data_IF_028653333056
#
_entry.id   IF_028653333056
#
_cell.length_a   1.000
_cell.length_b   1.000
_cell.length_c   1.000
_cell.angle_alpha   90.00
_cell.angle_beta   90.00
_cell.angle_gamma   90.00
#
_symmetry.space_group_name_H-M   'P 1'
#
loop_
_entity.id
_entity.type
_entity.pdbx_description
1 polymer ?
#
# COMPACT_ATOMS: atom_id res chain seq x y z
N UNK A 1 24.15 8.58 -46.64
CA UNK A 1 24.46 7.40 -45.30
C UNK A 1 23.29 7.75 -44.58
N UNK A 2 22.41 7.03 -44.13
CA UNK A 2 21.33 7.74 -43.23
C UNK A 2 21.87 6.96 -41.88
N UNK A 3 22.12 7.66 -40.42
CA UNK A 3 22.42 7.45 -39.13
C UNK A 3 20.99 7.03 -38.75
N UNK A 4 21.05 6.04 -37.75
CA UNK A 4 19.74 5.56 -37.22
C UNK A 4 19.60 6.49 -36.08
N UNK A 5 18.57 6.56 -35.04
CA UNK A 5 17.44 7.85 -34.72
C UNK A 5 18.20 6.75 -33.12
N UNK A 6 18.27 6.84 -32.05
CA UNK A 6 18.85 6.87 -30.52
C UNK A 6 17.32 5.77 -30.53
N UNK A 7 17.12 4.79 -30.31
CA UNK A 7 16.27 3.67 -29.03
C UNK A 7 15.91 4.37 -28.22
N UNK A 8 14.92 5.12 -27.85
CA UNK A 8 14.75 5.32 -26.41
C UNK A 8 14.19 4.06 -25.24
N UNK A 9 15.91 3.92 -24.31
CA UNK A 9 15.56 2.96 -22.87
C UNK A 9 14.24 2.11 -23.08
N UNK A 10 14.01 0.81 -22.91
CA UNK A 10 12.48 0.29 -22.44
C UNK A 10 13.10 0.26 -21.17
N UNK A 11 11.83 1.13 -20.56
CA UNK A 11 12.08 0.78 -18.94
C UNK A 11 12.37 -0.33 -18.78
N UNK A 12 13.12 -0.51 -17.30
CA UNK A 12 13.39 -1.41 -17.24
C UNK A 12 12.48 -2.41 -16.22
N UNK A 13 11.59 -3.37 -16.49
CA UNK A 13 10.77 -4.15 -15.92
C UNK A 13 11.67 -4.38 -14.46
N UNK A 14 10.80 -4.09 -13.49
CA UNK A 14 11.48 -4.32 -12.25
C UNK A 14 11.30 -5.87 -12.35
N UNK A 15 12.50 -6.69 -11.87
CA UNK A 15 12.37 -8.21 -11.13
C UNK A 15 11.29 -8.53 -10.58
N UNK A 16 10.31 -9.51 -10.30
CA UNK A 16 9.48 -9.62 -9.51
C UNK A 16 10.53 -10.24 -8.42
N UNK A 17 11.55 -9.42 -7.17
CA UNK A 17 11.58 -9.64 -6.41
C UNK A 17 10.29 -10.42 -4.98
N UNK A 18 10.67 -11.72 -5.19
CA UNK A 18 9.92 -12.35 -3.86
C UNK A 18 9.34 -11.84 -2.77
N UNK A 19 10.45 -10.32 -2.22
CA UNK A 19 10.12 -9.23 -1.44
C UNK A 19 9.64 -8.11 -2.56
N UNK A 20 8.04 -7.71 -2.55
CA UNK A 20 7.40 -7.11 -3.10
C UNK A 20 8.24 -5.97 -3.41
N UNK A 21 8.00 -4.65 -3.70
CA UNK A 21 8.73 -3.04 -3.17
C UNK A 21 8.57 -2.39 -2.26
N UNK A 22 7.64 -3.06 -1.43
CA UNK A 22 7.56 -2.65 0.11
C UNK A 22 8.14 -3.16 0.84
N UNK A 23 8.52 -4.43 0.87
CA UNK A 23 9.09 -4.92 1.75
C UNK A 23 10.24 -5.07 2.69
N UNK A 24 10.94 -3.98 1.93
CA UNK A 24 11.87 -2.89 3.06
C UNK A 24 11.50 -1.72 3.38
N UNK A 25 9.86 -1.58 3.59
CA UNK A 25 8.84 -0.75 4.04
C UNK A 25 9.28 0.83 3.79
N UNK A 26 10.06 0.95 2.22
CA UNK A 26 9.65 2.22 1.78
C UNK A 26 9.43 2.29 0.10
N UNK A 27 8.45 2.13 -0.07
CA UNK A 27 7.79 1.94 -1.87
C UNK A 27 6.78 3.42 -2.10
N UNK A 28 6.88 3.44 -3.49
CA UNK A 28 5.81 3.88 -4.06
C UNK A 28 5.00 3.10 -5.49
N UNK A 29 3.77 2.79 -5.05
CA UNK A 29 3.49 1.61 -5.58
C UNK A 29 2.04 2.28 -6.32
N UNK A 30 1.97 1.61 -7.94
CA UNK A 30 0.51 1.53 -7.76
C UNK A 30 -0.30 0.34 -8.04
N UNK A 31 -1.26 0.54 -7.37
CA UNK A 31 -2.12 -0.56 -6.82
C UNK A 31 -3.68 -1.00 -7.75
N UNK A 32 -4.06 -2.08 -7.93
CA UNK A 32 -5.57 -2.60 -8.49
C UNK A 32 -6.20 -2.95 -7.33
N UNK A 33 -7.66 -3.12 -7.49
CA UNK A 33 -8.18 -3.87 -6.57
C UNK A 33 -7.63 -5.41 -6.76
N UNK A 34 -7.60 -6.34 -5.57
CA UNK A 34 -7.31 -7.37 -5.85
C UNK A 34 -5.66 -7.57 -4.88
N UNK A 35 -4.58 -6.50 -5.52
CA UNK A 35 -3.64 -6.55 -4.74
C UNK A 35 -3.20 -6.42 -4.06
N UNK A 36 -1.53 -7.23 -3.51
CA UNK A 36 -1.48 -7.64 -2.48
C UNK A 36 0.11 -6.49 -1.80
N UNK A 37 -0.05 -6.26 -1.07
CA UNK A 37 1.09 -5.19 -0.59
C UNK A 37 1.86 -5.63 0.09
N UNK A 38 3.22 -6.19 0.30
CA UNK A 38 4.05 -6.73 1.12
C UNK A 38 4.59 -5.74 2.23
N UNK A 39 4.77 -5.34 3.12
CA UNK A 39 5.49 -4.63 4.42
C UNK A 39 6.12 -5.37 5.39
N UNK A 40 7.15 -4.80 6.02
CA UNK A 40 7.88 -5.26 6.93
C UNK A 40 7.00 -5.65 8.24
N UNK A 41 6.93 -6.91 9.02
CA UNK A 41 6.17 -7.31 9.93
C UNK A 41 6.51 -5.94 11.00
N UNK A 42 7.92 -5.57 11.34
CA UNK A 42 7.80 -4.71 12.17
C UNK A 42 6.54 -3.49 12.22
N UNK A 43 6.19 -2.86 11.64
CA UNK A 43 4.82 -2.29 11.30
C UNK A 43 3.62 -2.19 11.84
N UNK A 44 3.76 -3.80 12.35
CA UNK A 44 2.45 -4.50 12.62
C UNK A 44 1.70 -4.63 12.56
N UNK A 45 2.02 -4.99 10.64
CA UNK A 45 0.50 -5.19 9.79
C UNK A 45 1.55 -6.51 9.05
N UNK A 46 0.55 -6.93 8.66
CA UNK A 46 1.14 -8.54 7.64
C UNK A 46 0.74 -7.82 6.54
N UNK A 47 0.63 -8.69 5.37
CA UNK A 47 0.15 -8.05 4.16
C UNK A 47 -1.31 -7.52 3.67
N UNK A 48 -0.95 -6.45 3.27
CA UNK A 48 -2.16 -5.93 3.11
C UNK A 48 -2.90 -5.77 1.51
N UNK A 49 -4.05 -6.28 1.76
CA UNK A 49 -5.12 -6.64 0.51
C UNK A 49 -6.02 -5.41 0.12
N UNK A 50 -5.54 -4.51 -1.86
CA UNK A 50 -7.01 -3.77 -1.71
C UNK A 50 -7.99 -4.62 -1.94
N UNK A 51 -9.33 -4.08 -1.66
CA UNK A 51 -10.13 -5.13 -1.53
C UNK A 51 -11.78 -3.88 -2.44
N UNK A 52 -11.37 -2.80 -2.62
CA UNK A 52 -11.36 -1.95 -3.25
C UNK A 52 -11.19 -0.71 -3.67
N UNK A 53 -11.44 0.17 -4.43
CA UNK A 53 -10.51 1.67 -5.01
C UNK A 53 -12.07 2.32 -5.78
N UNK A 54 -13.31 2.98 -4.80
CA UNK A 54 -14.07 3.78 -5.22
C UNK A 54 -14.18 4.69 -4.50
N UNK A 55 -15.35 5.80 -4.78
CA UNK A 55 -15.29 7.57 -4.45
C UNK A 55 -14.28 8.05 -4.01
N UNK A 56 -13.04 7.66 -4.36
CA UNK A 56 -11.82 8.91 -3.70
C UNK A 56 -11.39 7.84 -2.74
N UNK A 57 -11.65 6.75 -2.89
CA UNK A 57 -10.88 6.31 -1.53
C UNK A 57 -10.78 4.90 -2.07
N UNK A 58 -9.44 4.42 -0.88
CA UNK A 58 -9.19 2.64 -1.30
C UNK A 58 -9.13 2.13 0.09
N UNK A 59 -9.72 1.28 -0.31
CA UNK A 59 -10.13 -0.01 1.06
C UNK A 59 -9.22 -0.64 0.61
N UNK A 60 -8.55 -1.48 1.89
CA UNK A 60 -8.08 -2.41 2.27
C UNK A 60 -8.09 -2.77 3.35
N UNK A 61 -7.35 -4.28 3.53
CA UNK A 61 -7.46 -5.19 4.24
C UNK A 61 -6.05 -5.14 4.70
N UNK A 62 -6.14 -5.83 6.50
CA UNK A 62 -4.18 -5.74 6.32
C UNK A 62 -4.27 -7.17 7.96
N UNK A 63 -3.60 -8.15 7.92
CA UNK A 63 -3.68 -9.03 9.25
C UNK A 63 -3.27 -7.81 10.13
N UNK A 64 -2.86 -8.14 11.64
CA UNK A 64 -2.87 -8.16 12.61
C UNK A 64 -1.32 -9.07 12.66
N UNK A 65 -0.25 -8.73 12.91
CA UNK A 65 0.92 -8.90 13.73
C UNK A 65 1.24 -8.87 14.89
N UNK A 66 0.58 -7.92 15.38
CA UNK A 66 1.32 -7.76 16.97
C UNK A 66 -0.74 -7.66 17.74
N UNK A 67 -0.14 -7.56 18.85
CA UNK A 67 -0.92 -7.27 19.88
C UNK A 67 -2.35 -5.59 19.92
N UNK A 68 -1.15 -5.01 19.28
CA UNK A 68 -2.34 -3.20 19.10
C UNK A 68 -2.39 -2.91 17.61
N UNK A 69 -2.85 -2.45 17.53
CA UNK A 69 -3.30 -1.66 16.15
C UNK A 69 -3.55 -0.04 16.47
N UNK A 70 -3.24 0.82 16.00
CA UNK A 70 -3.22 2.28 16.61
C UNK A 70 -3.41 2.83 14.54
N UNK A 71 -4.25 3.74 14.27
CA UNK A 71 -4.36 4.41 12.69
C UNK A 71 -4.80 6.04 13.23
N UNK A 72 -3.90 6.91 12.58
CA UNK A 72 -4.43 8.13 12.12
C UNK A 72 -4.74 8.69 10.75
N UNK A 73 -5.55 9.35 10.54
CA UNK A 73 -5.22 9.94 8.68
C UNK A 73 -6.14 9.40 7.87
N UNK A 74 -6.42 7.81 7.97
CA UNK A 74 -7.23 7.37 7.13
C UNK A 74 -8.34 7.06 7.93
N UNK A 75 -9.74 7.21 7.16
CA UNK A 75 -11.17 6.72 7.92
C UNK A 75 -11.15 4.93 7.50
N UNK A 76 -10.73 4.48 8.82
CA UNK A 76 -10.17 2.92 9.36
C UNK A 76 -10.32 2.34 11.05
N UNK A 77 -11.64 2.83 11.45
CA UNK A 77 -11.76 2.41 12.73
C UNK A 77 -11.96 1.62 12.64
N UNK A 78 -10.97 0.46 13.94
CA UNK A 78 -10.50 -0.97 13.99
C UNK A 78 -12.08 -1.77 13.35
N UNK A 79 -12.46 -2.56 12.41
CA UNK A 79 -13.42 -3.29 12.55
C UNK A 79 -12.73 -4.87 12.35
N UNK A 80 -13.23 -5.90 13.06
CA UNK A 80 -12.97 -7.73 12.97
C UNK A 80 -13.46 -8.14 11.87
N UNK A 81 -12.10 -8.47 11.15
CA UNK A 81 -13.26 -9.38 10.41
C UNK A 81 -13.27 -10.56 11.06
N UNK A 82 -14.39 -11.22 11.22
CA UNK A 82 -14.91 -12.09 11.89
C UNK A 82 -14.54 -13.81 11.44
N UNK A 83 -13.35 -14.09 10.96
CA UNK A 83 -12.50 -15.88 10.64
C UNK A 83 -11.31 -15.91 11.47
N UNK A 84 -11.30 -15.45 13.03
CA UNK A 84 -10.48 -16.32 13.84
C UNK A 84 -9.21 -15.78 13.76
N UNK A 85 -8.75 -14.72 13.25
CA UNK A 85 -7.49 -14.44 13.04
C UNK A 85 -7.20 -12.51 12.75
N UNK A 86 -7.19 -11.49 13.72
CA UNK A 86 -7.55 -10.22 13.55
C UNK A 86 -7.15 -9.92 12.10
N UNK A 87 -7.57 -9.23 11.93
CA UNK A 87 -7.74 -8.03 10.52
C UNK A 87 -7.90 -6.81 10.48
N UNK A 88 -7.23 -6.16 10.07
CA UNK A 88 -8.11 -4.57 9.87
C UNK A 88 -8.26 -4.17 8.73
N UNK A 89 -9.63 -3.16 8.99
CA UNK A 89 -9.84 -2.60 7.66
C UNK A 89 -9.37 -1.17 7.50
N UNK A 90 -8.63 -0.50 6.49
CA UNK A 90 -8.76 0.25 6.51
C UNK A 90 -9.01 1.39 5.23
N UNK A 91 -9.72 2.50 5.15
CA UNK A 91 -9.90 3.08 3.87
C UNK A 91 -9.63 4.71 3.61
N UNK A 92 -8.34 4.97 2.66
CA UNK A 92 -8.00 5.80 2.82
C UNK A 92 -7.77 6.29 1.79
N UNK A 93 -8.19 8.26 1.47
CA UNK A 93 -8.68 8.70 0.47
C UNK A 93 -7.27 9.97 -0.27
N UNK A 94 -7.36 10.00 -0.89
CA UNK A 94 -6.33 10.90 -1.32
C UNK A 94 -5.96 12.14 -0.20
N UNK A 95 -4.68 12.67 0.05
CA UNK A 95 -5.00 13.25 1.53
C UNK A 95 -3.93 13.45 2.23
N UNK A 96 -3.39 13.42 3.55
CA UNK A 96 -2.54 13.69 4.35
C UNK A 96 -1.80 12.02 4.83
N UNK A 97 -0.58 11.99 4.79
CA UNK A 97 -0.32 10.44 5.08
C UNK A 97 -0.68 9.81 6.61
N UNK A 98 -1.58 8.50 6.35
CA UNK A 98 -1.80 7.73 7.65
C UNK A 98 -1.20 7.51 8.36
N UNK A 99 -1.30 7.33 9.49
CA UNK A 99 0.17 6.66 10.42
C UNK A 99 -0.39 5.72 11.38
N UNK A 100 0.07 4.26 10.74
CA UNK A 100 -0.21 3.19 11.33
C UNK A 100 0.74 2.72 12.66
N UNK A 101 0.31 2.55 13.51
CA UNK A 101 0.90 1.70 14.70
C UNK A 101 2.11 2.73 15.35
N UNK A 102 1.93 4.04 14.74
CA UNK A 102 3.59 5.04 14.82
C UNK A 102 4.52 3.94 13.96
N UNK A 103 4.67 3.63 13.31
CA UNK A 103 5.63 2.62 12.60
C UNK A 103 5.56 3.05 11.01
N UNK A 104 4.35 3.12 11.02
CA UNK A 104 4.30 2.87 9.08
C UNK A 104 3.55 4.24 8.70
N UNK A 105 3.71 5.25 7.90
CA UNK A 105 3.32 6.21 7.34
C UNK A 105 2.75 5.40 5.57
N UNK A 106 1.55 5.57 5.27
CA UNK A 106 0.58 5.05 4.31
C UNK A 106 0.06 6.43 3.49
N UNK A 107 0.16 7.05 2.63
CA UNK A 107 -0.10 8.02 1.94
C UNK A 107 -0.30 7.49 0.64
N UNK A 108 -1.91 7.93 0.28
CA UNK A 108 -2.45 8.02 -0.94
C UNK A 108 -1.66 9.38 -2.07
N UNK A 109 -1.38 8.90 -3.04
CA UNK A 109 -1.03 10.17 -3.67
C UNK A 109 -1.89 10.54 -4.82
N UNK A 110 -2.96 9.36 -5.25
CA UNK A 110 -3.54 9.73 -6.32
C UNK A 110 -4.53 8.53 -6.50
N UNK A 111 -5.62 8.53 -6.81
CA UNK A 111 -6.78 7.62 -6.99
C UNK A 111 -6.67 7.98 -8.70
N UNK A 112 -6.67 7.30 -9.73
CA UNK A 112 -7.01 7.12 -10.91
C UNK A 112 -8.41 5.98 -10.74
N UNK A 113 -9.33 5.61 -11.60
CA UNK A 113 -10.64 5.28 -12.01
C UNK A 113 -10.71 3.74 -11.15
N UNK A 114 -9.60 2.70 -11.72
CA UNK A 114 -9.67 1.92 -11.09
C UNK A 114 -8.10 1.47 -10.88
N UNK A 115 -7.11 2.41 -10.10
CA UNK A 115 -6.40 2.14 -9.55
C UNK A 115 -5.66 3.07 -8.69
N UNK A 116 -4.78 2.99 -7.66
CA UNK A 116 -4.38 4.27 -6.69
C UNK A 116 -2.97 3.73 -6.69
N UNK A 117 -2.28 5.09 -6.56
CA UNK A 117 -0.16 5.31 -6.24
C UNK A 117 -0.29 5.25 -4.85
N UNK A 118 -0.14 4.53 -3.97
CA UNK A 118 0.07 4.48 -2.67
C UNK A 118 1.65 4.40 -2.30
N UNK A 119 2.17 5.42 -1.80
CA UNK A 119 2.93 5.58 -0.86
C UNK A 119 3.40 4.84 0.91
N UNK A 120 4.69 4.13 0.69
CA UNK A 120 4.65 3.26 1.89
C UNK A 120 6.14 4.09 2.42
N UNK A 121 6.34 4.27 3.74
CA UNK A 121 7.18 4.67 4.32
C UNK A 121 7.38 4.57 5.86
N UNK A 122 8.62 4.33 6.94
CA UNK A 122 8.78 4.66 7.78
C UNK A 122 8.15 5.56 9.02
N UNK A 123 7.32 5.94 9.63
CA UNK A 123 6.70 6.66 10.62
C UNK A 123 8.04 7.66 11.65
N UNK A 124 8.24 8.78 11.42
CA UNK A 124 9.24 9.31 12.17
C UNK A 124 9.93 10.47 10.93
#
# INVERSE_FOLDING_TARGET
MSDPAPTPPETATPSPSPTGPCADGTCEIEVAVGDVVTVPATYGLGRIKVTAITGGEVDMVARLTGSGYSVSGCSGGGGVSSEGGGGVGLSCGEGPAATINDAMSLKVLKIHDTTAVLRIKPAG
#
